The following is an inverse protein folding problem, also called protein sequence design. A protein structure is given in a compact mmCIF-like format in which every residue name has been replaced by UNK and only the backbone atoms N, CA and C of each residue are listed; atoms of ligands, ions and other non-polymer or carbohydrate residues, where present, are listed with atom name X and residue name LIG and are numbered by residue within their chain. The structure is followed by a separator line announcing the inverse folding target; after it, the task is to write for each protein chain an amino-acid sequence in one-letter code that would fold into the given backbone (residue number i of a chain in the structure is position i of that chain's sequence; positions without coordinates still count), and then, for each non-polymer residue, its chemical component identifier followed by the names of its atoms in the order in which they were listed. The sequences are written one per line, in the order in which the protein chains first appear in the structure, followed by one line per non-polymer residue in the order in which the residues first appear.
data_IF_036549530429
#
_entry.id   IF_036549530429
#
_cell.length_a   1.000
_cell.length_b   1.000
_cell.length_c   1.000
_cell.angle_alpha   90.00
_cell.angle_beta   90.00
_cell.angle_gamma   90.00
#
_symmetry.space_group_name_H-M   'P 1'
#
loop_
_entity.id
_entity.type
_entity.pdbx_description
1 polymer ?
#
# COMPACT_ATOMS: atom_id res chain seq x y z
N UNK A 1 -29.31 28.08 -13.05
CA UNK A 1 -29.56 26.83 -13.73
C UNK A 1 -29.78 25.95 -12.79
N UNK A 2 -30.72 24.97 -13.17
CA UNK A 2 -31.11 23.80 -12.11
C UNK A 2 -29.86 22.81 -12.14
N UNK A 3 -29.91 22.34 -10.51
CA UNK A 3 -28.94 21.02 -10.52
C UNK A 3 -29.15 20.01 -11.65
N UNK A 4 -30.42 19.87 -11.90
CA UNK A 4 -30.71 18.30 -12.88
C UNK A 4 -30.12 18.63 -14.20
N UNK A 5 -29.96 20.26 -14.91
CA UNK A 5 -29.61 20.42 -15.88
C UNK A 5 -28.16 20.41 -15.67
N UNK A 6 -27.06 20.73 -14.30
CA UNK A 6 -26.05 20.33 -14.23
C UNK A 6 -25.52 19.11 -14.77
N UNK A 7 -25.90 18.77 -13.83
CA UNK A 7 -25.56 16.94 -14.10
C UNK A 7 -25.50 16.07 -15.28
N UNK A 8 -26.73 16.71 -16.04
CA UNK A 8 -27.61 16.45 -17.39
C UNK A 8 -26.42 16.91 -18.62
N UNK A 9 -26.30 17.81 -18.20
CA UNK A 9 -24.68 18.54 -18.99
C UNK A 9 -23.36 17.87 -18.88
N UNK A 10 -23.01 17.71 -17.26
CA UNK A 10 -21.89 16.85 -17.10
C UNK A 10 -21.87 15.39 -17.77
N UNK A 11 -23.09 14.77 -17.94
CA UNK A 11 -23.09 13.54 -18.51
C UNK A 11 -22.76 13.48 -19.86
N UNK A 12 -23.09 14.15 -20.52
CA UNK A 12 -23.41 15.03 -21.75
C UNK A 12 -21.94 14.69 -22.49
N UNK A 13 -20.90 15.25 -21.44
CA UNK A 13 -19.95 16.20 -21.67
C UNK A 13 -18.95 14.60 -21.72
N UNK A 14 -19.65 13.61 -21.00
CA UNK A 14 -18.26 12.26 -19.94
C UNK A 14 -18.53 11.21 -21.31
N UNK A 15 -20.03 11.60 -22.17
CA UNK A 15 -20.33 10.72 -23.27
C UNK A 15 -19.89 11.22 -24.36
N UNK A 16 -19.81 12.71 -25.00
CA UNK A 16 -19.09 12.78 -26.03
C UNK A 16 -17.54 12.72 -26.19
N UNK A 17 -17.00 12.60 -25.25
CA UNK A 17 -15.50 11.97 -24.85
C UNK A 17 -14.85 11.45 -23.95
N UNK A 18 -14.44 10.45 -24.49
CA UNK A 18 -13.06 9.43 -23.64
C UNK A 18 -12.07 9.95 -22.98
N UNK A 19 -11.21 11.08 -23.26
CA UNK A 19 -10.61 11.87 -23.10
C UNK A 19 -10.77 13.55 -21.97
N UNK A 20 -12.24 13.37 -21.69
CA UNK A 20 -13.02 14.13 -20.90
C UNK A 20 -12.04 13.93 -19.50
N UNK A 21 -11.40 15.24 -19.28
CA UNK A 21 -10.88 15.43 -17.91
C UNK A 21 -11.22 16.31 -17.28
N UNK A 22 -12.14 15.90 -16.15
CA UNK A 22 -13.19 17.54 -15.24
C UNK A 22 -11.83 17.52 -14.36
N UNK A 23 -11.95 18.84 -13.50
CA UNK A 23 -11.89 19.60 -12.64
C UNK A 23 -11.98 19.32 -11.59
N UNK A 24 -11.13 19.15 -10.06
CA UNK A 24 -11.85 18.66 -9.27
C UNK A 24 -12.97 19.57 -8.42
N UNK A 25 -13.03 21.13 -9.21
CA UNK A 25 -14.54 21.70 -8.72
C UNK A 25 -15.45 21.40 -9.52
N UNK A 26 -15.47 21.07 -10.56
CA UNK A 26 -16.55 20.29 -11.80
C UNK A 26 -16.86 18.92 -10.74
N UNK A 27 -15.79 18.13 -10.55
CA UNK A 27 -16.18 16.96 -9.71
C UNK A 27 -17.63 17.04 -8.37
N UNK A 28 -17.00 18.24 -7.52
CA UNK A 28 -17.13 18.43 -6.34
C UNK A 28 -18.60 19.35 -6.65
N UNK A 29 -18.85 19.85 -7.67
CA UNK A 29 -20.41 20.58 -7.95
C UNK A 29 -21.26 19.13 -8.65
N UNK A 30 -20.48 18.44 -9.08
CA UNK A 30 -21.76 17.03 -9.57
C UNK A 30 -21.38 16.31 -7.99
N UNK A 31 -20.91 15.85 -7.24
CA UNK A 31 -21.21 15.89 -5.99
C UNK A 31 -22.35 16.21 -5.37
N UNK A 32 -22.06 17.23 -5.13
CA UNK A 32 -23.44 18.19 -3.82
C UNK A 32 -24.38 18.26 -5.12
N UNK A 33 -24.83 18.61 -6.46
CA UNK A 33 -25.94 18.10 -7.25
C UNK A 33 -26.48 17.15 -7.07
N UNK A 34 -25.37 15.82 -7.30
CA UNK A 34 -26.50 14.67 -6.85
C UNK A 34 -27.09 14.40 -5.82
N UNK A 35 -26.20 15.01 -4.32
CA UNK A 35 -27.04 14.62 -2.94
C UNK A 35 -28.15 15.35 -3.00
N UNK A 36 -28.32 16.81 -3.61
CA UNK A 36 -29.52 17.54 -3.59
C UNK A 36 -30.34 16.81 -4.19
N UNK A 37 -30.58 16.70 -5.55
CA UNK A 37 -31.32 16.35 -6.30
C UNK A 37 -31.79 14.71 -6.40
N UNK A 38 -31.10 13.91 -5.94
CA UNK A 38 -31.18 12.34 -6.03
C UNK A 38 -32.57 12.03 -5.95
N UNK A 39 -33.61 12.43 -5.30
CA UNK A 39 -34.42 12.16 -4.94
C UNK A 39 -35.55 12.83 -6.43
N UNK A 40 -35.41 13.73 -7.05
CA UNK A 40 -36.00 13.84 -8.28
C UNK A 40 -35.42 13.69 -9.65
N UNK A 41 -34.04 13.24 -9.58
CA UNK A 41 -33.82 12.39 -10.78
C UNK A 41 -34.34 11.22 -10.88
N UNK A 42 -34.62 10.93 -11.81
CA UNK A 42 -35.17 9.11 -12.37
C UNK A 42 -33.96 8.12 -12.61
N UNK A 43 -34.65 7.12 -12.20
CA UNK A 43 -33.47 5.64 -12.10
C UNK A 43 -32.66 5.98 -12.47
N UNK A 44 -32.60 6.32 -13.98
CA UNK A 44 -31.96 5.93 -15.05
C UNK A 44 -30.72 6.80 -15.28
N UNK A 45 -31.30 8.44 -14.51
CA UNK A 45 -30.34 9.66 -14.81
C UNK A 45 -29.47 9.40 -13.56
N UNK A 46 -30.33 8.85 -12.54
CA UNK A 46 -29.25 8.75 -11.12
C UNK A 46 -28.13 7.39 -11.40
N UNK A 47 -28.54 6.57 -12.15
CA UNK A 47 -27.49 5.71 -12.42
C UNK A 47 -26.56 6.25 -13.53
N UNK A 48 -26.94 6.80 -14.74
CA UNK A 48 -25.85 7.67 -15.51
C UNK A 48 -25.22 8.09 -14.58
N UNK A 49 -25.41 9.47 -14.16
CA UNK A 49 -24.75 10.54 -13.08
C UNK A 49 -23.55 10.03 -12.12
N UNK A 50 -24.13 8.59 -11.30
CA UNK A 50 -23.43 8.23 -10.43
C UNK A 50 -22.51 7.15 -11.35
N UNK A 51 -22.44 6.80 -12.61
CA UNK A 51 -21.66 6.12 -13.48
C UNK A 51 -20.28 7.50 -13.91
N UNK A 52 -20.87 8.14 -14.51
CA UNK A 52 -19.90 10.22 -15.10
C UNK A 52 -19.28 9.99 -13.98
N UNK A 53 -19.94 10.13 -12.22
CA UNK A 53 -18.79 10.57 -11.49
C UNK A 53 -18.04 9.41 -11.01
N UNK A 54 -18.37 8.22 -11.37
CA UNK A 54 -17.36 7.10 -10.38
C UNK A 54 -16.41 6.93 -11.79
N UNK A 55 -16.16 7.26 -13.18
CA UNK A 55 -15.25 7.23 -13.90
C UNK A 55 -13.81 7.97 -13.76
N UNK A 56 -14.38 8.93 -12.91
CA UNK A 56 -13.27 9.88 -12.22
C UNK A 56 -12.18 9.89 -11.23
N UNK A 57 -12.89 8.85 -10.20
CA UNK A 57 -12.47 8.47 -8.82
C UNK A 57 -11.12 8.41 -8.55
N UNK A 58 -10.24 7.74 -9.04
CA UNK A 58 -9.05 7.10 -9.39
C UNK A 58 -8.28 8.25 -10.54
N UNK A 59 -8.51 9.28 -10.90
CA UNK A 59 -8.17 10.29 -11.83
C UNK A 59 -7.03 10.62 -10.90
N UNK A 60 -5.68 11.04 -12.16
CA UNK A 60 -4.46 11.48 -10.96
C UNK A 60 -4.89 13.00 -10.82
N UNK A 61 -5.57 13.79 -11.39
CA UNK A 61 -5.80 15.03 -10.77
C UNK A 61 -6.62 15.04 -9.41
N UNK A 62 -6.80 14.08 -9.13
CA UNK A 62 -8.01 13.89 -7.84
C UNK A 62 -7.11 13.34 -6.84
N UNK A 63 -7.29 14.77 -5.64
CA UNK A 63 -6.98 14.14 -4.40
C UNK A 63 -7.87 13.51 -3.62
N UNK A 64 -6.78 12.76 -2.37
CA UNK A 64 -7.15 11.98 -1.57
C UNK A 64 -8.77 12.28 -1.15
N UNK A 65 -8.62 13.91 -0.30
CA UNK A 65 -10.15 14.45 -0.14
C UNK A 65 -11.07 14.31 -0.61
N UNK A 66 -10.69 14.41 -2.06
CA UNK A 66 -11.67 14.67 -3.19
C UNK A 66 -12.79 13.42 -3.49
N UNK A 67 -11.41 12.18 -3.02
CA UNK A 67 -11.59 10.69 -3.53
C UNK A 67 -12.84 10.19 -2.62
N UNK A 68 -12.77 10.67 -1.40
CA UNK A 68 -13.47 10.22 0.07
C UNK A 68 -14.67 10.95 -0.45
N UNK A 69 -14.86 12.02 -1.29
CA UNK A 69 -16.05 12.64 -1.62
C UNK A 69 -16.88 12.11 -2.39
N UNK A 70 -15.95 11.89 -3.64
CA UNK A 70 -17.16 10.97 -4.63
C UNK A 70 -17.72 9.63 -3.84
N UNK A 71 -16.85 8.90 -3.00
CA UNK A 71 -17.16 7.61 -2.67
C UNK A 71 -18.65 7.61 -1.44
N UNK A 72 -18.14 8.67 -0.79
CA UNK A 72 -19.49 9.33 -0.04
C UNK A 72 -20.61 9.49 -0.32
N UNK A 73 -20.92 10.57 -1.79
CA UNK A 73 -21.99 11.16 -2.83
C UNK A 73 -22.40 9.66 -3.32
N UNK A 74 -21.45 8.59 -3.74
CA UNK A 74 -21.59 7.62 -4.61
C UNK A 74 -22.43 6.44 -3.47
N UNK A 75 -21.98 6.55 -2.49
CA UNK A 75 -22.58 5.32 -1.14
C UNK A 75 -24.11 6.10 -0.55
N UNK A 76 -24.21 7.54 -0.53
CA UNK A 76 -25.38 7.87 -0.01
C UNK A 76 -26.47 8.03 -1.19
N UNK A 77 -26.27 8.26 -2.47
CA UNK A 77 -26.90 8.04 -3.52
C UNK A 77 -27.35 6.61 -4.49
N UNK A 78 -26.48 6.10 -4.42
CA UNK A 78 -26.13 4.31 -4.69
C UNK A 78 -27.69 3.49 -3.78
N UNK A 79 -28.55 3.00 -4.48
CA UNK A 79 -28.99 2.00 -4.03
C UNK A 79 -29.23 0.04 -4.30
N UNK A 80 -29.83 -0.41 -3.89
CA UNK A 80 -29.18 -1.94 -4.20
C UNK A 80 -29.42 -2.27 -5.77
N UNK A 81 -30.10 -1.57 -6.38
CA UNK A 81 -31.23 -1.68 -7.91
C UNK A 81 -30.03 -0.61 -8.78
N UNK A 82 -29.59 0.46 -8.17
CA UNK A 82 -28.57 0.85 -9.18
C UNK A 82 -27.54 0.65 -9.30
N UNK A 83 -26.73 -0.17 -8.12
CA UNK A 83 -25.77 -0.75 -8.07
C UNK A 83 -25.92 -2.21 -8.69
N UNK A 84 -26.37 -2.88 -8.83
CA UNK A 84 -27.31 -3.63 -9.91
C UNK A 84 -26.96 -3.41 -11.32
N UNK A 85 -27.69 -2.41 -11.54
CA UNK A 85 -27.54 -1.57 -12.79
C UNK A 85 -25.86 -1.76 -13.43
N UNK A 86 -25.18 -0.70 -12.60
CA UNK A 86 -24.01 -0.33 -12.76
C UNK A 86 -22.94 -1.67 -12.94
N UNK A 87 -23.31 -2.49 -11.89
CA UNK A 87 -22.79 -3.80 -12.34
C UNK A 87 -22.55 -4.33 -13.36
N UNK A 88 -24.18 -4.47 -13.81
CA UNK A 88 -24.77 -5.49 -14.95
C UNK A 88 -23.99 -4.38 -16.49
N UNK A 89 -23.79 -2.95 -16.72
CA UNK A 89 -22.93 -2.35 -17.79
C UNK A 89 -21.59 -2.33 -17.35
N UNK A 90 -20.99 -2.86 -16.01
CA UNK A 90 -19.05 -2.76 -16.09
C UNK A 90 -18.97 -3.66 -16.12
N UNK A 91 -19.43 -4.90 -16.16
CA UNK A 91 -18.82 -6.31 -16.85
C UNK A 91 -18.06 -6.22 -17.82
N UNK A 92 -19.59 -6.09 -18.65
CA UNK A 92 -18.89 -6.32 -20.40
C UNK A 92 -17.87 -5.17 -20.75
N UNK A 93 -17.73 -4.12 -20.05
CA UNK A 93 -16.34 -3.04 -20.20
C UNK A 93 -15.08 -3.22 -19.51
N UNK A 94 -14.95 -4.52 -18.87
CA UNK A 94 -13.86 -4.77 -18.09
C UNK A 94 -12.96 -5.53 -19.22
N UNK A 95 -11.41 -5.21 -19.24
CA UNK A 95 -10.57 -6.00 -19.73
C UNK A 95 -10.96 -8.02 -20.07
N UNK A 96 -11.06 -8.38 -21.17
CA UNK A 96 -11.57 -9.84 -20.89
C UNK A 96 -10.47 -10.70 -21.71
N UNK A 97 -9.13 -10.84 -21.42
CA UNK A 97 -8.16 -11.46 -21.58
C UNK A 97 -8.66 -13.07 -20.93
N UNK A 98 -8.29 -13.94 -22.06
CA UNK A 98 -8.82 -15.57 -21.65
C UNK A 98 -7.75 -15.93 -20.16
N UNK A 99 -8.31 -16.40 -18.87
CA UNK A 99 -7.06 -16.64 -18.51
C UNK A 99 -7.60 -18.35 -17.73
N UNK A 100 -6.52 -18.91 -18.06
CA UNK A 100 -6.89 -20.56 -18.38
C UNK A 100 -6.71 -21.25 -16.44
N UNK A 101 -5.74 -20.52 -15.71
CA UNK A 101 -5.93 -20.72 -14.37
C UNK A 101 -6.98 -20.36 -13.57
N UNK A 102 -8.31 -19.71 -14.18
CA UNK A 102 -9.17 -19.66 -13.37
C UNK A 102 -10.52 -20.68 -14.00
N UNK A 103 -11.62 -20.61 -12.87
CA UNK A 103 -12.79 -21.19 -12.98
C UNK A 103 -13.73 -20.25 -13.79
N UNK A 104 -14.80 -20.73 -13.97
CA UNK A 104 -15.82 -19.59 -14.41
C UNK A 104 -16.59 -18.72 -13.31
N UNK A 105 -16.01 -19.34 -12.25
CA UNK A 105 -16.31 -18.37 -10.70
C UNK A 105 -15.63 -17.57 -10.12
N UNK A 106 -14.27 -17.64 -10.64
CA UNK A 106 -13.10 -16.96 -10.70
C UNK A 106 -12.86 -17.93 -9.43
N UNK A 107 -12.59 -18.89 -9.13
CA UNK A 107 -11.39 -19.88 -8.27
C UNK A 107 -10.72 -20.26 -8.98
N UNK A 108 -9.40 -20.24 -8.45
CA UNK A 108 -8.31 -20.79 -8.98
C UNK A 108 -8.22 -22.20 -8.95
N UNK A 109 -7.62 -22.81 -10.34
CA UNK A 109 -8.03 -24.04 -11.06
C UNK A 109 -6.55 -25.02 -10.48
N UNK A 110 -6.63 -25.90 -9.47
CA UNK A 110 -5.69 -26.81 -9.38
C UNK A 110 -5.47 -27.44 -10.50
N UNK A 111 -4.52 -27.08 -11.73
CA UNK A 111 -3.85 -27.89 -12.77
C UNK A 111 -2.69 -27.95 -12.64
N UNK A 112 -2.15 -29.38 -12.26
CA UNK A 112 -0.75 -29.71 -12.61
C UNK A 112 -0.72 -28.89 -14.06
N UNK A 113 0.26 -27.79 -14.17
CA UNK A 113 0.84 -26.86 -15.31
C UNK A 113 2.12 -28.38 -15.31
N UNK A 114 2.17 -28.89 -15.82
CA UNK A 114 3.03 -29.99 -16.21
C UNK A 114 3.89 -29.07 -17.59
N UNK A 115 5.09 -28.49 -17.29
CA UNK A 115 5.92 -27.64 -17.95
C UNK A 115 5.99 -26.24 -18.45
N UNK A 116 6.95 -25.23 -18.69
CA UNK A 116 6.99 -24.25 -19.45
C UNK A 116 6.27 -24.51 -20.81
N UNK A 117 5.22 -24.10 -20.92
CA UNK A 117 4.94 -23.95 -22.29
C UNK A 117 4.86 -22.54 -22.82
N UNK A 118 6.20 -21.82 -23.50
CA UNK A 118 5.83 -20.51 -23.94
C UNK A 118 5.22 -20.33 -24.65
N UNK A 119 4.08 -19.99 -24.93
CA UNK A 119 3.24 -20.04 -26.49
C UNK A 119 3.96 -18.71 -27.08
N UNK A 120 5.18 -18.86 -27.93
CA UNK A 120 5.02 -17.88 -28.54
C UNK A 120 4.57 -17.59 -29.72
N UNK A 121 4.29 -16.43 -29.56
CA UNK A 121 3.31 -15.37 -30.66
C UNK A 121 1.98 -15.32 -30.17
N UNK A 122 1.53 -15.48 -28.84
CA UNK A 122 0.15 -14.93 -28.44
C UNK A 122 0.26 -13.51 -27.92
N UNK A 123 1.54 -13.09 -27.39
CA UNK A 123 1.40 -12.10 -26.57
C UNK A 123 0.72 -11.07 -27.87
N UNK A 124 0.82 -10.67 -28.95
CA UNK A 124 0.37 -9.71 -29.65
C UNK A 124 -1.33 -9.25 -30.08
N UNK A 125 -1.69 -10.73 -29.82
CA UNK A 125 -3.18 -10.57 -29.87
C UNK A 125 -3.89 -10.01 -28.52
N UNK A 126 -3.27 -10.35 -27.33
CA UNK A 126 -3.41 -10.27 -26.38
C UNK A 126 -3.07 -8.44 -25.48
N UNK A 127 -2.13 -7.76 -26.67
CA UNK A 127 -1.77 -6.59 -26.25
C UNK A 127 -2.61 -5.74 -27.26
N UNK A 128 -2.74 -6.16 -28.36
CA UNK A 128 -4.27 -5.45 -29.36
C UNK A 128 -5.48 -5.55 -28.59
N UNK A 129 -5.97 -6.38 -27.51
CA UNK A 129 -7.07 -6.49 -27.15
C UNK A 129 -6.89 -5.32 -26.03
N UNK A 130 -5.47 -5.29 -25.13
CA UNK A 130 -5.41 -4.55 -24.23
C UNK A 130 -5.19 -3.17 -24.90
N UNK A 131 -4.90 -2.80 -25.90
CA UNK A 131 -4.90 -1.25 -27.01
C UNK A 131 -6.37 -1.13 -27.33
N UNK A 132 -6.91 -2.00 -27.76
CA UNK A 132 -8.62 -1.34 -28.07
C UNK A 132 -8.99 -1.43 -27.05
N UNK A 133 -9.17 -2.01 -25.64
CA UNK A 133 -9.74 -1.47 -25.02
C UNK A 133 -9.67 -0.35 -23.81
N UNK A 134 -7.96 -0.21 -24.27
CA UNK A 134 -7.64 1.58 -23.79
C UNK A 134 -8.15 2.66 -24.20
N UNK A 135 -8.36 2.60 -25.70
CA UNK A 135 -8.66 3.71 -26.89
C UNK A 135 -10.64 3.79 -26.55
N UNK A 136 -10.99 2.71 -26.10
CA UNK A 136 -12.34 2.90 -26.04
C UNK A 136 -12.98 2.87 -24.58
N UNK A 137 -11.98 3.81 -24.16
CA UNK A 137 -12.41 4.26 -23.19
C UNK A 137 -11.79 3.17 -21.60
N UNK A 138 -11.59 2.22 -21.90
CA UNK A 138 -11.65 1.27 -20.84
C UNK A 138 -10.81 1.57 -19.44
N UNK A 139 -9.43 2.35 -19.44
CA UNK A 139 -9.19 3.09 -18.34
C UNK A 139 -10.03 3.86 -17.43
N UNK A 140 -11.54 4.51 -17.57
CA UNK A 140 -12.10 4.74 -17.11
C UNK A 140 -12.97 4.03 -16.19
N UNK A 141 -13.26 2.67 -16.57
CA UNK A 141 -13.75 1.69 -16.04
C UNK A 141 -13.31 0.96 -14.86
N UNK A 142 -11.65 1.70 -14.68
CA UNK A 142 -10.94 0.94 -13.36
C UNK A 142 -11.59 1.98 -12.19
N UNK A 143 -11.66 3.29 -12.49
CA UNK A 143 -12.46 4.04 -11.26
C UNK A 143 -13.61 3.57 -11.11
N UNK A 144 -14.66 3.23 -12.18
CA UNK A 144 -15.59 3.13 -11.80
C UNK A 144 -15.84 1.85 -10.94
N UNK A 145 -14.84 0.39 -11.46
CA UNK A 145 -14.83 -0.52 -10.23
C UNK A 145 -14.38 -0.23 -9.21
N UNK A 146 -13.23 0.80 -8.93
CA UNK A 146 -12.59 1.10 -7.85
C UNK A 146 -14.06 1.34 -6.83
N UNK A 147 -15.05 1.85 -7.27
CA UNK A 147 -16.23 2.88 -6.39
C UNK A 147 -17.16 1.83 -6.17
N UNK A 148 -17.39 0.62 -6.99
CA UNK A 148 -18.29 -0.62 -7.12
C UNK A 148 -17.59 -0.65 -5.94
N UNK A 149 -16.69 -1.73 -5.83
CA UNK A 149 -15.85 -2.87 -5.13
C UNK A 149 -16.20 -2.22 -3.77
N UNK A 150 -15.89 -0.63 -3.71
CA UNK A 150 -16.17 -0.49 -2.01
C UNK A 150 -17.81 -0.76 -1.56
N UNK A 151 -18.70 -0.33 -2.59
CA UNK A 151 -19.93 -0.89 -2.47
C UNK A 151 -20.68 -2.17 -2.16
N UNK A 152 -19.78 -3.47 -2.47
CA UNK A 152 -20.70 -4.68 -2.40
C UNK A 152 -20.62 -5.09 -1.45
N UNK A 153 -21.57 -5.66 -0.92
CA UNK A 153 -22.25 -6.29 0.65
C UNK A 153 -21.10 -7.49 0.62
N UNK A 154 -20.11 -7.96 1.54
CA UNK A 154 -19.73 -8.93 1.70
C UNK A 154 -20.64 -10.72 1.23
N UNK A 155 -22.06 -10.76 1.63
CA UNK A 155 -22.67 -11.61 0.97
C UNK A 155 -22.89 -11.70 -0.51
N UNK A 156 -22.85 -11.02 -1.34
CA UNK A 156 -22.54 -10.60 -2.39
C UNK A 156 -21.36 -11.14 -3.23
N UNK A 157 -20.15 -11.31 -2.24
CA UNK A 157 -18.75 -11.67 -3.02
C UNK A 157 -18.77 -12.33 -4.19
N UNK A 158 -19.34 -13.88 -3.19
CA UNK A 158 -19.18 -14.82 -3.72
C UNK A 158 -20.16 -15.34 -5.03
N UNK A 159 -20.65 -14.41 -5.00
CA UNK A 159 -22.09 -14.47 -6.40
C UNK A 159 -20.85 -13.60 -7.46
N UNK A 160 -20.19 -12.59 -7.20
CA UNK A 160 -19.64 -12.03 -8.02
C UNK A 160 -18.38 -11.92 -8.25
N UNK A 161 -17.44 -13.05 -7.91
CA UNK A 161 -15.83 -13.57 -7.99
C UNK A 161 -15.77 -13.76 -9.15
N UNK A 162 -16.65 -14.38 -10.13
CA UNK A 162 -16.59 -14.58 -11.66
C UNK A 162 -16.12 -13.62 -12.52
N UNK A 163 -16.29 -12.62 -12.33
CA UNK A 163 -16.07 -11.51 -12.74
C UNK A 163 -15.12 -10.07 -11.82
N UNK A 164 -15.11 -9.99 -10.72
CA UNK A 164 -13.86 -8.87 -9.89
C UNK A 164 -12.82 -9.85 -9.72
N UNK A 165 -12.49 -10.96 -9.91
CA UNK A 165 -10.92 -11.73 -10.19
C UNK A 165 -10.16 -11.49 -11.22
N UNK A 166 -10.87 -12.21 -12.52
CA UNK A 166 -10.45 -12.03 -13.58
C UNK A 166 -10.04 -10.32 -14.40
N UNK A 167 -11.51 -9.30 -13.71
CA UNK A 167 -10.99 -8.40 -13.77
C UNK A 167 -9.82 -7.76 -13.33
N UNK A 168 -9.92 -7.58 -12.26
CA UNK A 168 -8.58 -7.49 -11.62
C UNK A 168 -7.22 -8.02 -11.60
N UNK A 169 -7.06 -9.03 -12.16
CA UNK A 169 -6.12 -10.26 -12.56
C UNK A 169 -5.23 -9.52 -14.13
N UNK A 170 -6.50 -9.18 -15.15
CA UNK A 170 -6.09 -8.91 -16.37
C UNK A 170 -5.28 -7.59 -16.32
N UNK A 171 -5.81 -6.86 -15.36
CA UNK A 171 -5.44 -5.68 -15.60
C UNK A 171 -3.30 -5.89 -14.63
N UNK A 172 -3.51 -6.72 -13.94
CA UNK A 172 -1.91 -7.14 -12.81
C UNK A 172 -1.43 -7.89 -14.01
N UNK A 173 -1.52 -8.66 -14.82
CA UNK A 173 -1.15 -9.64 -15.66
C UNK A 173 -0.55 -8.60 -16.89
N UNK A 174 -0.76 -7.32 -17.16
CA UNK A 174 -0.36 -5.95 -17.73
C UNK A 174 1.32 -5.93 -18.10
N UNK A 175 1.85 -6.03 -19.11
CA UNK A 175 2.93 -6.08 -19.48
C UNK A 175 3.19 -5.01 -20.27
N UNK A 176 2.62 -4.05 -20.74
CA UNK A 176 2.59 -2.44 -21.75
C UNK A 176 2.69 -1.38 -20.57
N UNK A 177 2.14 -1.55 -19.60
CA UNK A 177 1.94 -0.50 -18.68
C UNK A 177 1.73 -0.43 -17.22
N UNK A 178 3.07 -0.90 -16.51
CA UNK A 178 3.03 -0.50 -15.19
C UNK A 178 2.51 0.58 -14.49
N UNK A 179 2.46 1.55 -14.96
CA UNK A 179 1.84 2.89 -13.73
C UNK A 179 0.42 2.65 -13.99
N UNK A 180 -0.07 3.09 -15.42
CA UNK A 180 -1.33 3.52 -15.70
C UNK A 180 -2.42 2.08 -15.88
N UNK A 181 -1.79 1.20 -16.24
CA UNK A 181 -2.83 -0.34 -15.52
C UNK A 181 -1.99 -1.32 -14.63
N UNK A 182 -0.85 -1.97 -14.84
CA UNK A 182 -0.91 -2.58 -13.64
C UNK A 182 -1.05 -2.44 -12.27
N UNK A 183 -0.64 -1.33 -12.16
CA UNK A 183 -0.54 -1.34 -10.75
C UNK A 183 -2.28 -0.59 -10.24
N UNK A 184 -2.64 0.06 -11.21
CA UNK A 184 -4.12 -0.14 -11.14
C UNK A 184 -5.00 -1.25 -10.92
N UNK A 185 -4.39 -2.20 -11.46
CA UNK A 185 -4.79 -3.60 -10.88
C UNK A 185 -4.87 -3.78 -9.26
N UNK A 186 -3.65 -3.55 -9.23
CA UNK A 186 -2.89 -3.75 -7.42
C UNK A 186 -3.78 -2.57 -6.52
N UNK A 187 -4.38 -1.96 -6.82
CA UNK A 187 -5.06 -0.96 -6.55
C UNK A 187 -6.59 -1.30 -6.07
N UNK A 188 -7.31 -1.96 -7.24
CA UNK A 188 -8.47 -2.49 -7.26
C UNK A 188 -8.18 -3.71 -6.20
N UNK A 189 -7.29 -4.74 -6.36
CA UNK A 189 -6.73 -5.66 -5.35
C UNK A 189 -7.14 -5.30 -4.00
N UNK A 190 -6.12 -4.38 -3.45
CA UNK A 190 -6.27 -3.82 -1.82
C UNK A 190 -7.29 -3.12 -1.40
N UNK A 191 -8.85 -2.35 -2.37
CA UNK A 191 -10.00 -1.91 -2.65
C UNK A 191 -10.98 -3.21 -1.89
N UNK A 192 -10.81 -4.51 -3.23
CA UNK A 192 -11.30 -5.57 -2.93
C UNK A 192 -11.05 -6.31 -1.53
N UNK A 193 -9.65 -6.35 -1.43
CA UNK A 193 -9.14 -6.90 0.70
C UNK A 193 -9.74 -6.55 1.05
N UNK A 194 -9.43 -5.14 1.84
CA UNK A 194 -9.87 -4.12 3.21
C UNK A 194 -11.47 -3.65 2.85
N UNK A 195 -12.33 -3.18 1.76
CA UNK A 195 -13.78 -2.67 1.95
C UNK A 195 -14.22 -4.40 1.45
N UNK A 196 -14.41 -4.72 0.24
CA UNK A 196 -15.28 -5.41 -0.17
C UNK A 196 -15.32 -7.16 0.71
N UNK A 197 -14.09 -7.73 1.24
CA UNK A 197 -14.08 -8.87 2.00
C UNK A 197 -14.08 -8.58 3.75
N UNK A 198 -12.67 -7.47 4.03
CA UNK A 198 -12.58 -6.99 5.11
C UNK A 198 -12.10 -7.70 6.01
N UNK A 199 -11.67 -7.16 7.64
CA UNK A 199 -10.77 -8.03 8.35
C UNK A 199 -10.96 -8.92 9.18
N UNK A 200 -12.45 -9.06 9.56
CA UNK A 200 -13.11 -9.37 10.48
C UNK A 200 -13.25 -10.78 10.87
N UNK A 201 -12.41 -10.89 12.11
CA UNK A 201 -12.63 -12.25 12.96
C UNK A 201 -13.65 -13.12 12.79
N UNK A 202 -14.61 -13.02 12.55
CA UNK A 202 -15.23 -13.94 12.18
C UNK A 202 -15.87 -13.43 10.58
N UNK A 203 -15.29 -14.27 9.38
CA UNK A 203 -15.32 -14.14 8.13
C UNK A 203 -16.61 -14.72 7.43
N UNK A 204 -17.33 -13.46 7.05
CA UNK A 204 -18.73 -13.72 6.49
C UNK A 204 -18.37 -14.62 4.81
N UNK A 205 -17.24 -14.71 4.84
CA UNK A 205 -16.25 -15.07 3.18
C UNK A 205 -15.23 -15.54 3.36
N UNK A 206 -15.44 -17.09 2.64
CA UNK A 206 -13.87 -18.26 3.61
C UNK A 206 -13.41 -17.75 1.85
N UNK A 207 -12.09 -16.59 2.12
CA UNK A 207 -11.13 -16.03 0.78
C UNK A 207 -10.18 -16.98 0.69
N UNK A 208 -9.46 -17.78 1.94
CA UNK A 208 -8.62 -19.00 1.94
C UNK A 208 -8.81 -20.07 0.94
N UNK A 209 -10.20 -20.40 1.03
CA UNK A 209 -10.92 -21.62 0.05
C UNK A 209 -11.00 -21.03 -1.55
N UNK A 210 -10.59 -19.96 -1.97
CA UNK A 210 -10.80 -19.46 -3.49
C UNK A 210 -9.31 -19.99 -4.12
N UNK A 211 -7.94 -20.18 -3.05
CA UNK A 211 -6.67 -20.37 -3.81
C UNK A 211 -6.52 -19.08 -4.05
N UNK A 212 -6.85 -18.01 -4.51
CA UNK A 212 -6.33 -16.65 -5.03
C UNK A 212 -5.34 -16.26 -4.22
N UNK A 213 -4.43 -16.44 -3.57
CA UNK A 213 -3.77 -16.09 -2.21
C UNK A 213 -2.02 -16.34 -3.56
N UNK A 214 -2.09 -17.95 -3.96
CA UNK A 214 -1.09 -18.22 -4.86
C UNK A 214 -0.81 -17.52 -6.24
N UNK A 215 -2.28 -17.20 -6.58
CA UNK A 215 -2.16 -15.94 -7.59
C UNK A 215 -1.57 -14.74 -7.93
N UNK A 216 -2.45 -14.11 -7.19
CA UNK A 216 -1.83 -12.96 -6.59
C UNK A 216 -0.35 -12.09 -5.35
N UNK A 217 -0.19 -13.34 -4.71
CA UNK A 217 1.39 -13.12 -3.79
C UNK A 217 2.64 -12.85 -5.13
N UNK A 218 2.88 -13.83 -5.79
CA UNK A 218 3.65 -13.63 -6.86
C UNK A 218 3.64 -12.47 -7.72
N UNK A 219 2.57 -12.37 -8.03
CA UNK A 219 2.55 -11.06 -8.61
C UNK A 219 3.01 -9.50 -8.17
N UNK A 220 2.46 -9.59 -6.88
CA UNK A 220 2.89 -8.61 -6.47
C UNK A 220 4.10 -8.31 -5.59
N UNK A 221 4.62 -9.84 -5.43
CA UNK A 221 5.74 -9.46 -5.05
C UNK A 221 6.76 -9.30 -5.88
N UNK A 222 6.51 -9.94 -7.33
CA UNK A 222 7.16 -9.53 -8.55
C UNK A 222 7.70 -7.57 -8.75
N UNK A 223 6.52 -7.17 -8.63
CA UNK A 223 6.39 -6.00 -8.64
C UNK A 223 7.26 -5.04 -7.54
N UNK A 224 7.27 -5.95 -6.60
CA UNK A 224 7.98 -5.20 -5.11
C UNK A 224 9.84 -5.34 -5.82
N UNK A 225 10.11 -5.92 -6.92
CA UNK A 225 11.06 -5.87 -7.16
C UNK A 225 11.70 -4.95 -8.03
N UNK A 226 10.68 -4.10 -8.34
CA UNK A 226 11.01 -2.92 -9.42
C UNK A 226 11.98 -1.81 -8.79
N UNK A 227 13.02 -2.06 -8.64
CA UNK A 227 14.25 -1.16 -7.81
C UNK A 227 14.73 -0.17 -8.67
N UNK A 228 15.04 1.17 -7.89
CA UNK A 228 14.98 2.50 -8.46
C UNK A 228 16.92 2.50 -9.28
N UNK A 229 17.51 1.22 -9.35
CA UNK A 229 18.39 0.92 -10.15
C UNK A 229 17.87 0.53 -12.02
N UNK A 230 16.51 0.20 -11.41
CA UNK A 230 16.13 -0.04 -13.21
C UNK A 230 14.83 0.11 -13.43
N UNK A 231 14.06 1.54 -12.75
CA UNK A 231 13.13 1.80 -12.69
C UNK A 231 13.14 3.66 -12.16
N UNK A 232 12.68 4.28 -12.51
CA UNK A 232 12.15 5.79 -11.97
C UNK A 232 11.90 5.36 -10.50
N UNK A 233 13.13 6.61 -9.81
CA UNK A 233 12.86 6.36 -8.24
C UNK A 233 11.33 6.86 -8.20
N UNK A 234 10.52 7.86 -8.91
CA UNK A 234 9.21 7.92 -8.47
C UNK A 234 8.51 7.25 -8.97
N UNK A 235 8.70 6.47 -9.54
CA UNK A 235 7.55 5.48 -10.28
C UNK A 235 7.98 3.82 -9.06
N UNK A 236 9.26 4.06 -8.54
CA UNK A 236 9.48 2.87 -7.26
C UNK A 236 8.69 3.25 -6.57
N UNK A 237 8.47 4.23 -5.89
CA UNK A 237 7.33 5.11 -5.08
C UNK A 237 6.52 4.57 -4.78
N UNK A 238 6.37 4.53 -5.78
CA UNK A 238 4.38 4.30 -6.32
C UNK A 238 4.00 3.08 -6.12
N UNK A 239 5.03 2.15 -6.68
CA UNK A 239 4.91 0.57 -6.64
C UNK A 239 4.83 0.43 -5.58
N UNK A 240 5.71 1.01 -4.42
CA UNK A 240 5.98 -0.04 -3.15
C UNK A 240 5.17 0.84 -2.37
N UNK A 241 4.72 1.68 -2.42
CA UNK A 241 3.37 2.88 -2.02
C UNK A 241 2.08 1.73 -2.34
N UNK A 242 1.68 1.55 -3.47
CA UNK A 242 0.39 0.51 -3.47
C UNK A 242 0.59 -1.48 -3.29
N UNK A 243 2.17 -1.49 -3.70
CA UNK A 243 2.02 -2.89 -3.46
C UNK A 243 2.44 -3.61 -1.61
N UNK A 244 2.73 -3.04 -0.93
CA UNK A 244 3.38 -2.95 0.55
C UNK A 244 1.64 -3.32 0.57
N UNK A 245 0.51 -1.85 1.09
CA UNK A 245 -0.05 -1.99 1.82
C UNK A 245 -1.30 -3.46 1.36
N UNK A 246 -1.08 -3.60 -0.38
CA UNK A 246 -1.85 -4.79 -1.06
C UNK A 246 -1.63 -6.23 -0.46
N UNK A 247 -0.18 -6.30 -0.17
CA UNK A 247 0.37 -7.27 0.41
C UNK A 247 0.05 -7.67 1.61
N UNK A 248 -0.04 -6.72 2.34
CA UNK A 248 -0.02 -6.66 4.01
C UNK A 248 -1.79 -7.14 4.17
N UNK A 249 -2.36 -6.80 2.89
CA UNK A 249 -4.21 -6.70 2.98
C UNK A 249 -4.60 -8.70 2.91
N UNK A 250 -3.30 -8.46 1.96
CA UNK A 250 -3.91 -9.91 0.95
C UNK A 250 -3.30 -11.21 2.32
N UNK A 251 -2.21 -11.01 2.96
CA UNK A 251 -1.82 -11.58 3.96
C UNK A 251 -2.72 -11.98 5.33
N UNK A 252 -3.54 -10.83 5.61
CA UNK A 252 -4.80 -10.51 6.74
C UNK A 252 -5.72 -11.44 6.19
N UNK A 253 -6.31 -11.32 5.33
CA UNK A 253 -7.14 -11.73 4.63
C UNK A 253 -7.01 -13.44 4.52
N UNK A 254 -5.83 -13.77 3.45
CA UNK A 254 -5.46 -15.25 3.65
C UNK A 254 -5.94 -16.03 5.10
N UNK A 255 -4.81 -15.47 6.08
CA UNK A 255 -4.38 -16.19 6.83
C UNK A 255 -5.62 -15.56 8.31
N UNK A 256 -6.39 -15.13 7.91
CA UNK A 256 -7.26 -14.88 9.33
C UNK A 256 -7.58 -15.40 10.05
N UNK A 257 -7.64 -17.30 9.92
CA UNK A 257 -8.36 -17.83 10.73
C UNK A 257 -6.88 -18.70 11.06
N UNK A 258 -5.21 -18.33 10.72
CA UNK A 258 -4.83 -19.05 10.92
C UNK A 258 -3.35 -17.81 11.17
N UNK A 259 -3.30 -16.79 12.02
CA UNK A 259 -2.19 -15.74 12.42
C UNK A 259 -1.32 -16.27 12.28
N UNK A 260 -0.49 -17.87 12.91
CA UNK A 260 1.37 -18.02 12.52
C UNK A 260 1.42 -17.64 11.25
N UNK A 261 0.00 -18.08 10.23
CA UNK A 261 0.91 -18.16 9.00
C UNK A 261 1.45 -17.00 8.82
N UNK A 262 -0.25 -15.75 9.17
CA UNK A 262 -0.14 -14.11 9.00
C UNK A 262 1.45 -13.79 9.15
N UNK A 263 1.89 -14.03 10.34
CA UNK A 263 3.38 -13.90 10.98
C UNK A 263 4.73 -14.50 10.77
N UNK A 264 4.33 -15.47 10.27
CA UNK A 264 5.11 -15.98 9.02
C UNK A 264 5.86 -15.50 8.32
N UNK A 265 4.34 -15.00 6.99
CA UNK A 265 4.92 -13.97 5.77
C UNK A 265 4.73 -13.07 5.60
N UNK A 266 4.71 -12.39 6.82
CA UNK A 266 5.29 -11.02 7.08
C UNK A 266 6.67 -10.73 7.77
N UNK A 267 6.98 -11.96 8.81
CA UNK A 267 8.37 -11.93 9.08
C UNK A 267 9.08 -12.21 8.17
N UNK A 268 9.03 -13.04 6.89
CA UNK A 268 10.06 -13.45 6.14
C UNK A 268 10.24 -12.35 5.15
N UNK A 269 9.02 -11.40 4.63
CA UNK A 269 9.45 -10.40 4.22
C UNK A 269 9.79 -9.48 4.57
N UNK A 270 9.89 -8.99 6.00
CA UNK A 270 10.42 -8.00 6.63
C UNK A 270 11.43 -8.33 7.03
N UNK A 271 12.27 -9.68 7.02
CA UNK A 271 13.61 -9.71 7.00
C UNK A 271 14.29 -10.18 5.72
N UNK A 272 13.73 -10.67 4.98
CA UNK A 272 14.30 -11.18 3.62
C UNK A 272 14.29 -10.07 2.76
N UNK A 273 13.08 -9.52 2.55
CA UNK A 273 12.76 -8.32 1.13
C UNK A 273 13.10 -7.01 1.98
N UNK A 274 12.84 -6.65 3.12
CA UNK A 274 13.10 -5.25 3.52
C UNK A 274 14.52 -5.08 4.02
N UNK A 275 14.95 -5.85 5.03
CA UNK A 275 15.78 -5.84 5.92
C UNK A 275 17.31 -6.36 4.80
N UNK A 276 17.88 -7.26 4.31
CA UNK A 276 18.43 -8.18 3.74
C UNK A 276 18.82 -7.54 1.90
N UNK A 277 17.31 -6.82 1.55
CA UNK A 277 17.51 -6.54 0.18
C UNK A 277 17.54 -5.41 -0.29
N UNK A 278 16.25 -4.91 0.03
CA UNK A 278 15.74 -3.39 -0.18
C UNK A 278 16.93 -2.14 0.48
N UNK A 279 16.42 -2.37 1.79
CA UNK A 279 17.40 -1.01 2.49
C UNK A 279 18.67 -1.08 1.54
N UNK A 280 19.60 -2.10 1.98
CA UNK A 280 21.29 -2.17 1.16
C UNK A 280 21.63 -1.43 0.03
N UNK A 281 20.65 -1.86 -0.48
CA UNK A 281 20.75 -1.51 -2.50
C UNK A 281 20.07 -0.03 -2.11
N UNK A 282 19.08 0.86 -0.94
CA UNK A 282 19.02 1.80 -1.69
C UNK A 282 19.33 3.06 -0.56
N UNK A 283 20.30 2.70 0.75
CA UNK A 283 20.41 3.19 1.96
C UNK A 283 20.76 4.52 1.46
N UNK A 284 22.14 4.63 0.79
CA UNK A 284 23.19 5.28 -0.01
C UNK A 284 22.38 6.84 -0.79
N UNK A 285 21.77 6.06 -1.91
CA UNK A 285 21.21 7.26 -2.94
C UNK A 285 19.93 7.21 -3.12
N UNK A 286 19.04 7.01 -2.37
CA UNK A 286 17.37 7.76 -2.28
C UNK A 286 17.07 7.38 -0.68
N UNK A 287 17.23 8.25 -0.05
CA UNK A 287 16.49 8.88 0.88
C UNK A 287 15.63 8.58 1.55
N UNK A 288 14.29 9.45 0.51
CA UNK A 288 12.88 9.53 0.59
C UNK A 288 12.57 7.35 0.34
N UNK A 289 12.66 7.08 -0.54
CA UNK A 289 12.79 5.51 -0.63
C UNK A 289 13.33 4.72 0.83
N UNK A 290 13.96 5.19 1.62
CA UNK A 290 14.88 4.65 2.89
C UNK A 290 14.09 4.83 3.68
N UNK A 291 13.31 6.46 3.59
CA UNK A 291 12.67 6.22 4.60
C UNK A 291 11.15 5.72 5.01
N UNK A 292 10.50 5.69 3.47
CA UNK A 292 9.49 5.07 3.62
C UNK A 292 9.74 3.19 3.82
N UNK A 293 11.00 2.95 3.38
CA UNK A 293 11.43 1.36 3.59
C UNK A 293 11.53 1.65 5.22
N UNK A 294 11.99 1.48 5.90
CA UNK A 294 12.34 2.29 7.48
C UNK A 294 11.09 2.07 8.14
N UNK A 295 9.52 2.82 7.82
CA UNK A 295 8.38 3.14 8.12
C UNK A 295 7.55 1.44 8.04
N UNK A 296 7.74 1.39 6.83
CA UNK A 296 7.53 -0.45 6.61
C UNK A 296 7.88 -1.28 7.36
N UNK A 297 9.23 -1.31 7.79
CA UNK A 297 9.91 -1.90 8.86
C UNK A 297 8.83 -1.67 10.22
N UNK A 298 8.95 -0.66 10.39
CA UNK A 298 7.86 -0.21 11.96
C UNK A 298 6.67 -0.92 11.41
N UNK A 299 6.28 -0.37 10.63
CA UNK A 299 4.34 -1.23 10.22
C UNK A 299 4.47 -2.95 10.39
N UNK A 300 5.65 -3.52 9.65
CA UNK A 300 5.66 -5.19 10.14
C UNK A 300 6.47 -5.41 11.55
N UNK A 301 6.53 -4.65 12.17
CA UNK A 301 7.15 -4.70 13.64
C UNK A 301 5.77 -4.99 14.15
N UNK A 302 4.94 -3.68 14.22
CA UNK A 302 3.66 -3.45 14.98
C UNK A 302 2.51 -5.10 14.23
N UNK A 303 2.48 -5.45 13.40
CA UNK A 303 2.12 -6.56 12.97
C UNK A 303 2.43 -7.45 13.93
N UNK A 304 3.89 -8.38 13.93
CA UNK A 304 4.52 -9.24 14.54
C UNK A 304 4.16 -9.17 16.01
N UNK A 305 4.49 -7.92 16.77
CA UNK A 305 4.24 -7.70 17.87
C UNK A 305 5.91 -8.40 18.91
N UNK A 306 5.43 -8.99 19.89
CA UNK A 306 5.95 -9.94 20.49
C UNK A 306 7.21 -10.24 19.87
N UNK A 307 6.95 -11.15 18.53
CA UNK A 307 7.93 -12.03 17.93
C UNK A 307 8.49 -11.41 16.53
N UNK A 308 8.21 -10.69 16.73
CA UNK A 308 9.29 -9.24 15.64
C UNK A 308 10.69 -9.60 16.34
N UNK A 309 11.12 -10.07 17.66
CA UNK A 309 12.11 -9.93 18.51
C UNK A 309 12.99 -11.29 17.54
N UNK A 310 13.03 -11.77 16.51
CA UNK A 310 13.63 -12.57 16.21
C UNK A 310 14.68 -11.78 14.77
N UNK A 311 13.64 -10.61 14.99
CA UNK A 311 14.31 -9.71 13.77
C UNK A 311 15.42 -8.31 14.02
N UNK A 312 15.28 -8.57 15.69
CA UNK A 312 15.62 -7.18 16.78
C UNK A 312 17.62 -7.19 16.13
N UNK A 313 18.15 -8.20 15.90
CA UNK A 313 19.59 -8.28 15.51
C UNK A 313 19.93 -8.18 14.45
N UNK A 314 19.13 -8.11 13.39
CA UNK A 314 19.42 -7.97 12.10
C UNK A 314 18.91 -6.58 11.82
N UNK A 315 17.82 -5.90 12.36
CA UNK A 315 17.26 -4.75 12.23
C UNK A 315 18.26 -3.83 12.64
N UNK A 316 19.35 -4.13 13.91
CA UNK A 316 20.32 -3.21 14.55
C UNK A 316 21.43 -3.54 13.74
N UNK A 317 22.07 -4.43 13.38
CA UNK A 317 22.76 -4.59 12.33
C UNK A 317 22.55 -3.79 10.69
N UNK A 318 21.81 -3.69 9.96
CA UNK A 318 21.20 -3.23 8.60
C UNK A 318 21.41 -1.50 9.30
N UNK A 319 20.25 -1.04 10.16
CA UNK A 319 20.11 0.15 10.34
C UNK A 319 21.81 0.62 10.61
N UNK A 320 22.31 -0.13 11.98
CA UNK A 320 23.91 0.56 12.21
C UNK A 320 24.75 0.40 10.75
N UNK A 321 25.00 -0.27 10.49
CA UNK A 321 25.97 -0.54 8.90
C UNK A 321 25.29 0.44 7.77
N UNK A 322 24.28 0.30 7.42
CA UNK A 322 23.62 0.76 6.21
C UNK A 322 23.53 2.62 6.48
N UNK A 323 22.46 2.31 7.47
CA UNK A 323 21.66 4.11 7.59
C UNK A 323 22.44 4.98 8.47
N UNK A 324 22.95 4.13 10.01
CA UNK A 324 23.57 5.15 10.85
C UNK A 324 25.47 5.64 10.77
N UNK A 325 26.08 4.14 10.16
CA UNK A 325 27.28 4.59 9.81
C UNK A 325 28.00 5.40 8.34
N UNK A 326 27.07 4.87 7.82
CA UNK A 326 27.43 5.29 6.02
C UNK A 326 27.35 6.75 5.90
N UNK A 327 28.44 7.59 6.04
CA UNK A 327 28.85 8.42 5.72
C UNK A 327 28.29 10.04 4.35
N UNK A 328 27.81 8.90 3.33
CA UNK A 328 27.34 9.09 1.89
C UNK A 328 26.25 9.91 2.18
N UNK A 329 24.96 9.73 3.21
CA UNK A 329 23.52 10.17 3.15
C UNK A 329 23.70 11.07 2.98
N UNK A 330 22.81 11.69 1.91
CA UNK A 330 22.65 13.01 2.16
C UNK A 330 21.25 13.84 2.59
N UNK A 331 19.94 12.52 3.28
CA UNK A 331 19.09 13.15 4.60
C UNK A 331 19.39 12.41 5.77
N UNK A 332 20.53 12.79 6.23
CA UNK A 332 20.53 11.58 7.47
C UNK A 332 19.75 11.86 8.80
N UNK A 333 19.11 13.25 8.99
CA UNK A 333 17.95 13.57 9.85
C UNK A 333 16.75 12.67 9.70
N UNK A 334 16.46 12.92 8.70
CA UNK A 334 14.97 12.16 8.68
C UNK A 334 15.19 10.35 8.69
N UNK A 335 16.09 10.03 8.14
CA UNK A 335 16.41 8.54 8.14
C UNK A 335 16.64 8.22 9.68
N UNK A 336 17.23 8.80 10.11
CA UNK A 336 17.61 8.97 11.34
C UNK A 336 16.10 8.89 12.15
N UNK A 337 15.30 9.52 11.95
CA UNK A 337 14.31 10.34 13.09
C UNK A 337 13.18 8.53 12.95
N UNK A 338 13.22 8.05 11.80
CA UNK A 338 12.76 7.00 11.29
C UNK A 338 13.22 5.74 11.68
N UNK A 339 14.49 5.64 11.69
CA UNK A 339 15.36 4.68 12.53
C UNK A 339 14.91 4.18 14.07
N UNK A 340 15.23 5.83 14.52
CA UNK A 340 14.84 5.51 16.10
C UNK A 340 13.53 5.08 16.41
N UNK A 341 12.28 5.72 15.28
CA UNK A 341 10.90 5.44 15.64
C UNK A 341 10.67 3.83 15.56
N UNK A 342 11.47 3.19 14.63
CA UNK A 342 11.35 1.76 14.41
C UNK A 342 12.25 0.85 15.61
N UNK A 343 13.19 1.65 15.89
CA UNK A 343 13.95 0.79 17.15
C UNK A 343 13.41 1.47 18.40
N UNK A 344 12.75 2.24 18.79
CA UNK A 344 11.59 2.42 19.81
C UNK A 344 10.50 1.09 19.51
N UNK A 345 9.62 1.18 18.57
CA UNK A 345 8.92 0.03 18.29
C UNK A 345 9.01 -1.55 18.49
N UNK A 346 10.30 -1.69 18.40
CA UNK A 346 10.43 -2.90 18.80
C UNK A 346 11.40 -3.04 20.41
N UNK A 347 11.68 -2.13 20.91
CA UNK A 347 11.46 -2.27 22.05
C UNK A 347 10.33 -2.32 23.05
N UNK A 348 9.51 -1.55 22.63
CA UNK A 348 8.13 -1.33 23.27
C UNK A 348 7.76 -3.06 22.96
N UNK A 349 7.45 -3.77 21.60
CA UNK A 349 7.06 -4.98 21.47
C UNK A 349 7.89 -5.94 21.86
N UNK A 350 9.55 -6.27 21.80
CA UNK A 350 9.89 -7.07 21.87
C UNK A 350 9.75 -7.54 23.96
N UNK A 351 10.16 -8.81 23.79
CA UNK A 351 10.39 -9.34 25.68
C UNK A 351 11.30 -8.32 25.82
N UNK A 352 11.53 -8.02 27.56
CA UNK A 352 12.41 -7.12 28.21
C UNK A 352 13.43 -7.95 27.77
N UNK A 353 13.96 -9.45 28.34
CA UNK A 353 15.43 -9.94 28.46
C UNK A 353 16.10 -10.00 27.55
N UNK A 354 15.14 -10.12 26.01
CA UNK A 354 16.07 -9.85 24.72
C UNK A 354 16.42 -8.01 24.57
N UNK A 355 15.24 -7.03 24.50
CA UNK A 355 15.76 -6.08 25.09
C UNK A 355 17.24 -5.76 25.90
N UNK A 356 17.15 -6.06 26.94
CA UNK A 356 18.48 -6.06 27.88
C UNK A 356 19.59 -6.82 27.17
N UNK A 357 19.63 -7.99 26.28
CA UNK A 357 20.56 -8.50 25.86
C UNK A 357 20.76 -8.09 24.75
N UNK A 358 20.66 -6.96 24.17
CA UNK A 358 20.97 -6.30 22.85
C UNK A 358 21.10 -4.74 23.72
N UNK A 359 21.27 -4.42 25.20
CA UNK A 359 21.38 -2.85 25.12
C UNK A 359 22.35 -2.36 24.25
N UNK A 360 23.36 -3.08 24.77
CA UNK A 360 24.71 -2.11 24.26
C UNK A 360 24.93 -1.91 22.87
N UNK A 361 24.35 -2.74 21.73
CA UNK A 361 24.14 -2.47 19.97
C UNK A 361 23.03 -1.50 20.07
N UNK A 362 22.03 -1.43 20.85
CA UNK A 362 20.86 -0.20 20.70
C UNK A 362 21.26 1.06 21.43
N UNK A 363 22.17 0.66 22.14
CA UNK A 363 22.88 2.15 22.94
C UNK A 363 23.87 2.91 21.86
N UNK A 364 24.65 1.77 21.22
CA UNK A 364 25.70 2.14 19.94
C UNK A 364 24.63 3.04 19.29
N UNK A 365 24.31 2.66 18.57
CA UNK A 365 23.23 2.97 17.39
C UNK A 365 22.93 4.19 18.02
N UNK A 366 22.19 4.61 19.11
CA UNK A 366 22.17 5.67 19.26
C UNK A 366 23.33 6.73 19.23
N UNK A 367 24.47 6.49 20.31
CA UNK A 367 25.23 7.66 20.62
C UNK A 367 25.88 7.69 18.95
N UNK A 368 26.28 6.96 18.38
CA UNK A 368 27.06 6.48 17.20
C UNK A 368 26.32 7.65 15.87
N UNK A 369 25.10 7.59 16.43
CA UNK A 369 24.14 8.35 15.57
C UNK A 369 23.96 10.30 15.71
N UNK A 370 24.27 10.10 16.95
CA UNK A 370 24.56 11.38 17.85
C UNK A 370 25.40 12.35 17.68
N UNK A 371 26.98 11.21 17.59
CA UNK A 371 28.53 11.32 16.95
C UNK A 371 28.83 11.96 15.59
N UNK A 372 27.71 11.15 14.88
CA UNK A 372 27.32 11.53 13.46
C UNK A 372 26.93 12.98 12.91
N UNK A 373 25.79 13.24 13.55
CA UNK A 373 25.19 14.21 13.64
C UNK A 373 25.78 15.44 13.54
N UNK A 374 26.86 15.63 14.88
CA UNK A 374 27.88 16.25 15.17
C UNK A 374 28.91 16.70 14.16
N UNK A 375 29.28 15.08 13.43
CA UNK A 375 30.83 15.22 13.15
C UNK A 375 30.30 16.36 11.71
N UNK A 376 29.59 15.76 10.77
CA UNK A 376 28.56 15.71 9.48
C UNK A 376 28.36 17.10 9.25
N UNK A 377 28.15 17.91 10.52
CA UNK A 377 27.57 19.05 10.43
C UNK A 377 28.42 20.23 11.19
N UNK A 378 28.37 21.16 10.77
CA UNK A 378 28.28 22.89 11.30
C UNK A 378 27.18 23.34 11.72
N UNK A 379 26.43 22.07 12.30
CA UNK A 379 24.67 22.13 12.81
C UNK A 379 25.20 22.46 14.30
N UNK A 380 25.14 23.51 14.96
CA UNK A 380 24.67 23.92 16.28
C UNK A 380 23.54 23.66 16.49
N UNK A 381 23.08 22.98 17.07
CA UNK A 381 21.80 23.70 17.76
C UNK A 381 20.76 22.20 16.66
N UNK A 382 20.61 20.87 16.56
CA UNK A 382 19.90 19.84 16.28
C UNK A 382 19.25 18.88 17.17
N UNK A 383 18.56 20.13 18.34
CA UNK A 383 17.86 19.37 19.60
C UNK A 383 16.85 17.80 18.88
N UNK A 384 17.12 17.94 17.54
CA UNK A 384 15.47 16.88 17.87
C UNK A 384 15.84 15.69 17.46
N UNK A 385 17.57 15.43 17.21
CA UNK A 385 17.53 13.91 17.05
C UNK A 385 18.70 13.24 18.52
N UNK A 386 18.81 14.52 19.39
CA UNK A 386 19.52 14.39 20.11
C UNK A 386 18.26 13.66 21.61
N UNK A 387 16.59 14.49 21.03
CA UNK A 387 16.01 14.10 21.95
C UNK A 387 15.52 12.97 21.64
N UNK A 388 15.56 12.49 20.33
CA UNK A 388 15.25 11.24 19.89
C UNK A 388 16.26 10.37 20.47
N UNK A 389 17.37 10.18 20.72
CA UNK A 389 18.22 9.48 20.95
C UNK A 389 18.04 9.28 22.71
N UNK A 390 17.80 10.36 23.14
CA UNK A 390 17.22 10.25 24.53
C UNK A 390 16.48 9.85 24.89
N UNK A 391 15.16 10.14 23.86
CA UNK A 391 14.14 9.44 24.40
C UNK A 391 13.69 7.40 24.11
N UNK A 392 15.20 7.50 22.97
CA UNK A 392 15.01 5.78 23.12
C UNK A 392 16.31 5.03 24.24
N UNK A 393 16.61 5.78 24.80
CA UNK A 393 17.28 5.92 26.11
C UNK A 393 16.39 5.12 26.63
N UNK A 394 15.66 6.52 27.18
CA UNK A 394 14.64 6.40 28.34
C UNK A 394 13.75 4.83 27.80
N UNK A 395 13.65 4.76 26.68
CA UNK A 395 13.16 3.66 26.40
C UNK A 395 13.37 2.47 27.25
N UNK A 396 14.62 2.43 26.97
CA UNK A 396 15.60 1.28 27.39
C UNK A 396 15.44 1.02 28.92
N UNK A 397 15.50 2.33 29.34
CA UNK A 397 15.38 2.26 31.20
C UNK A 397 13.82 1.83 31.56
N UNK A 398 13.37 2.50 30.92
CA UNK A 398 11.44 1.89 31.03
C UNK A 398 11.24 0.54 30.86
N UNK A 399 12.00 -0.23 29.84
CA UNK A 399 11.91 -1.88 29.75
C UNK A 399 13.04 -2.68 31.00
N UNK A 400 13.58 -1.54 31.53
CA UNK A 400 14.22 -2.06 32.57
C UNK A 400 15.73 -2.82 32.31
N UNK A 401 16.56 -1.87 31.52
CA UNK A 401 17.96 -1.70 31.32
C UNK A 401 18.75 -0.95 32.58
N UNK A 402 19.27 -1.28 33.53
CA UNK A 402 20.25 -0.60 34.41
C UNK A 402 21.39 -0.33 34.12
N UNK A 403 21.80 0.69 33.77
CA UNK A 403 23.11 1.64 33.33
C UNK A 403 23.88 1.48 34.71
N UNK A 404 25.20 0.72 34.82
CA UNK A 404 26.15 1.29 35.82
C UNK A 404 26.39 2.94 35.69
N UNK A 405 27.35 3.23 36.99
CA UNK A 405 27.91 4.47 37.06
C UNK A 405 28.40 5.02 35.79
N UNK A 406 29.33 4.06 35.43
CA UNK A 406 30.55 4.14 34.52
C UNK A 406 30.11 4.29 33.05
N UNK A 407 28.96 3.60 33.20
CA UNK A 407 28.15 3.70 31.73
C UNK A 407 27.26 5.19 31.39
N UNK A 408 26.94 5.52 32.68
CA UNK A 408 26.18 6.54 32.51
C UNK A 408 26.56 7.78 32.47
N UNK A 409 28.23 7.41 33.26
CA UNK A 409 29.05 8.87 33.44
C UNK A 409 29.88 8.93 31.53
N UNK A 410 29.32 7.86 30.76
CA UNK A 410 30.32 7.95 29.50
C UNK A 410 29.46 8.44 28.56
N UNK A 411 27.90 7.79 28.64
CA UNK A 411 26.65 8.40 28.24
C UNK A 411 26.65 10.12 28.68
N UNK A 412 26.86 10.10 29.96
CA UNK A 412 27.14 11.64 30.50
C UNK A 412 27.86 12.22 29.91
N UNK A 413 29.15 12.33 29.62
CA UNK A 413 30.09 12.44 28.94
C UNK A 413 30.38 12.48 27.35
N UNK A 414 29.69 11.54 26.76
CA UNK A 414 29.75 11.79 24.93
C UNK A 414 28.28 12.25 24.82
N UNK A 415 27.25 12.91 25.85
CA UNK A 415 25.92 13.36 25.57
C UNK A 415 26.57 15.35 25.91
N UNK A 416 27.58 15.62 26.77
CA UNK A 416 27.70 16.14 27.50
C UNK A 416 28.60 17.16 27.09
N UNK A 417 29.29 16.18 26.20
CA UNK A 417 30.26 17.10 25.10
C UNK A 417 29.77 17.17 23.93
N UNK A 418 28.31 17.84 23.96
CA UNK A 418 27.58 18.06 23.19
C UNK A 418 26.52 19.15 23.41
N UNK A 419 26.75 20.00 24.42
CA UNK A 419 26.30 20.62 25.45
C UNK A 419 24.75 20.39 25.73
N UNK A 420 24.52 19.66 26.48
CA UNK A 420 22.99 19.22 26.73
C UNK A 420 23.06 18.64 28.53
N UNK A 421 22.07 19.09 28.92
CA UNK A 421 21.60 19.02 30.49
C UNK A 421 20.28 17.54 30.45
N UNK A 422 21.17 16.87 31.05
CA UNK A 422 20.33 15.47 31.25
C UNK A 422 19.43 15.44 32.48
#
# INVERSE_FOLDING_TARGET
MDCESRLKRFNEKVEESYDFRPSPSELQTVCTDLLECSNSLTAADRVRSLKSMGYFCLGPQISFPMRIECENCFKAVSDSKSLALIIQDLRPMLLQVKNSRLSEQGRFKQQELSGLNPKKGLAFKEDEIRSNWAQQGGTRTVSLFYVVLGQLKIKDVSSNLGWIVPGILNLMDDTSDLEGIKLQGAVLLERFLTETVGFSSQPQFDFSGTGLFKVFEPILTSMWYHFPQSTDPNLTKKIWGTVFPTLIALYRVEFITRPELLYENVSKFLSEVLLQVTLPRIAISYPDLTIDTVDRVGACVQILGERSVIHLQRAIHVFGDYLIRSVQIQDLKNILHSVFTVLKAFIDNCPKDRVIAHRYNLLACALVACERTLTEQKLQEDENVQRECRSLIKALEVKGVVWTEEERQLMKSRVSSLDLEI
#
